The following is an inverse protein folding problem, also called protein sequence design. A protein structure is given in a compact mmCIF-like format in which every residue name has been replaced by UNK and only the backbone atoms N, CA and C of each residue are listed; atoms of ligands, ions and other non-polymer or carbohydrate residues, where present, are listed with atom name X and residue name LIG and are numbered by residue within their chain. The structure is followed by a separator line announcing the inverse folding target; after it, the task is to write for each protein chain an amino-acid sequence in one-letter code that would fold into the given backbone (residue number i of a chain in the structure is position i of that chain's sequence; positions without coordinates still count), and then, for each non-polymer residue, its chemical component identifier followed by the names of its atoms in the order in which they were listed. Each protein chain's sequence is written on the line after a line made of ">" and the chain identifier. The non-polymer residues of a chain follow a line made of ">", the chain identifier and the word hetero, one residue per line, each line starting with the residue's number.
data_IF_822545926409
#
_entry.id   IF_822545926409
#
_cell.length_a   1.000
_cell.length_b   1.000
_cell.length_c   1.000
_cell.angle_alpha   90.00
_cell.angle_beta   90.00
_cell.angle_gamma   90.00
#
_symmetry.space_group_name_H-M   'P 1'
#
loop_
_entity.id
_entity.type
_entity.pdbx_description
1 polymer ?
#
# COMPACT_ATOMS: atom_id res chain seq x y z
N UNK A 1 1.69 -7.93 -20.15
CA UNK A 1 2.88 -9.09 -20.21
C UNK A 1 4.51 -9.14 -20.01
N UNK A 2 4.89 -7.70 -21.13
CA UNK A 2 5.84 -8.13 -21.62
C UNK A 2 6.61 -7.19 -20.24
N UNK A 3 6.16 -6.07 -19.21
CA UNK A 3 7.05 -5.49 -18.33
C UNK A 3 6.99 -5.98 -16.59
N UNK A 4 5.87 -7.34 -16.71
CA UNK A 4 6.77 -8.03 -15.44
C UNK A 4 8.21 -8.75 -15.08
N UNK A 5 8.87 -9.12 -16.28
CA UNK A 5 9.81 -9.50 -16.01
C UNK A 5 10.93 -9.13 -15.50
N UNK A 6 10.98 -7.76 -15.02
CA UNK A 6 11.82 -7.71 -13.77
C UNK A 6 11.50 -7.45 -12.65
N UNK A 7 10.28 -8.20 -12.37
CA UNK A 7 9.72 -8.52 -10.61
C UNK A 7 10.30 -9.24 -10.75
N UNK A 8 11.42 -9.67 -10.49
CA UNK A 8 12.03 -10.70 -9.95
C UNK A 8 11.18 -11.01 -8.32
N UNK A 9 10.72 -11.42 -7.79
CA UNK A 9 10.40 -12.64 -6.77
C UNK A 9 11.73 -13.02 -6.58
N UNK A 10 12.53 -12.85 -5.39
CA UNK A 10 13.38 -13.08 -5.57
C UNK A 10 13.02 -14.40 -4.61
N UNK A 11 13.67 -15.70 -4.80
CA UNK A 11 13.40 -17.31 -4.42
C UNK A 11 13.47 -17.08 -3.06
N UNK A 12 14.60 -16.48 -2.46
CA UNK A 12 14.47 -16.18 -0.73
C UNK A 12 13.20 -15.30 -0.08
N UNK A 13 12.65 -14.53 -0.85
CA UNK A 13 11.18 -13.71 -0.73
C UNK A 13 10.11 -15.02 -1.01
N UNK A 14 10.03 -15.80 -1.40
CA UNK A 14 9.43 -16.74 -1.39
C UNK A 14 9.39 -17.92 -0.51
N UNK A 15 10.55 -18.16 -0.19
CA UNK A 15 11.08 -18.71 0.98
C UNK A 15 10.79 -18.59 2.38
N UNK A 16 11.25 -17.52 2.72
CA UNK A 16 10.73 -16.24 3.55
C UNK A 16 8.87 -16.42 4.12
N UNK A 17 8.46 -15.56 2.63
CA UNK A 17 7.08 -15.88 3.40
C UNK A 17 6.09 -17.21 3.80
N UNK A 18 6.62 -18.38 3.54
CA UNK A 18 6.19 -19.94 3.32
C UNK A 18 6.65 -20.09 4.71
N UNK A 19 7.74 -19.73 5.01
CA UNK A 19 8.00 -19.47 6.74
C UNK A 19 7.49 -18.52 7.53
N UNK A 20 6.91 -17.45 7.40
CA UNK A 20 6.17 -16.74 8.10
C UNK A 20 4.77 -17.07 8.26
N UNK A 21 4.24 -17.77 7.03
CA UNK A 21 3.09 -18.20 7.05
C UNK A 21 3.51 -19.84 8.10
N UNK A 22 4.33 -20.38 8.56
CA UNK A 22 4.20 -21.51 9.07
C UNK A 22 4.29 -20.90 10.83
N UNK A 23 5.11 -20.11 11.04
CA UNK A 23 5.56 -19.40 12.31
C UNK A 23 3.85 -18.88 13.12
N UNK A 24 3.11 -18.47 11.55
CA UNK A 24 1.97 -17.64 12.08
C UNK A 24 1.22 -19.20 12.52
N UNK A 25 1.01 -19.87 11.40
CA UNK A 25 0.15 -21.72 12.09
C UNK A 25 0.45 -21.89 13.53
N UNK A 26 1.70 -21.64 13.71
CA UNK A 26 2.51 -22.50 14.78
C UNK A 26 2.03 -21.72 16.05
N UNK A 27 1.67 -19.73 16.65
CA UNK A 27 1.60 -20.00 17.52
C UNK A 27 0.20 -20.08 18.48
N UNK A 28 0.38 -20.50 19.55
CA UNK A 28 -0.24 -21.18 20.63
C UNK A 28 -1.67 -20.50 20.60
N UNK A 29 -2.76 -21.55 21.18
CA UNK A 29 -4.51 -20.33 20.67
C UNK A 29 -5.03 -19.38 21.84
N UNK A 30 -3.95 -20.35 22.73
CA UNK A 30 -3.79 -18.96 24.47
C UNK A 30 -3.20 -17.64 24.27
N UNK A 31 -2.54 -17.93 23.43
CA UNK A 31 -1.28 -16.77 23.32
C UNK A 31 -2.09 -15.44 22.89
N UNK A 32 -2.19 -13.92 23.37
CA UNK A 32 -2.47 -12.84 23.06
C UNK A 32 -1.76 -12.15 21.75
N UNK A 33 -2.41 -12.27 20.68
CA UNK A 33 -1.86 -11.37 19.09
C UNK A 33 -2.21 -10.12 19.46
N UNK A 34 -0.72 -9.44 19.01
CA UNK A 34 -1.11 -7.58 18.61
C UNK A 34 -0.41 -7.51 17.72
N UNK A 35 -1.84 -7.16 16.57
CA UNK A 35 -1.24 -6.75 15.35
C UNK A 35 -1.37 -5.42 15.07
N UNK A 36 -0.17 -4.35 14.25
CA UNK A 36 -0.16 -3.34 13.93
C UNK A 36 -0.58 -3.17 12.40
N UNK A 37 -1.70 -2.17 12.19
CA UNK A 37 -1.58 -1.90 11.26
C UNK A 37 -1.85 0.15 10.89
N UNK A 38 -0.88 0.30 9.77
CA UNK A 38 -1.32 2.04 10.15
C UNK A 38 -2.56 2.01 8.95
N UNK A 39 -2.54 3.32 8.40
CA UNK A 39 -3.61 3.95 7.35
C UNK A 39 -3.08 3.75 6.05
N UNK A 40 -2.81 2.26 5.65
CA UNK A 40 -2.95 2.22 4.04
C UNK A 40 -3.78 1.67 3.70
N UNK A 41 -4.02 1.02 2.15
CA UNK A 41 -4.74 -0.38 1.99
C UNK A 41 -3.86 -1.30 1.65
N UNK A 42 -2.65 -1.44 1.76
CA UNK A 42 -1.83 -2.51 2.09
C UNK A 42 -1.67 -2.88 3.65
N UNK A 43 -1.71 -2.21 4.50
CA UNK A 43 -1.58 -2.99 5.80
C UNK A 43 -3.49 -3.77 6.32
N UNK A 44 -4.13 -2.31 5.46
CA UNK A 44 -5.80 -2.83 5.96
C UNK A 44 -6.14 -4.34 5.05
N UNK A 45 -5.61 -4.87 3.90
CA UNK A 45 -5.41 -5.86 3.41
C UNK A 45 -4.82 -6.97 3.77
N UNK A 46 -3.31 -6.81 4.33
CA UNK A 46 -2.66 -7.43 5.25
C UNK A 46 -3.25 -8.02 6.43
N UNK A 47 -3.94 -7.17 7.28
CA UNK A 47 -5.06 -7.56 8.46
C UNK A 47 -5.90 -8.42 8.64
N UNK A 48 -6.51 -8.30 6.99
CA UNK A 48 -8.17 -9.04 6.28
C UNK A 48 -7.06 -10.58 6.10
N UNK A 49 -5.92 -10.56 5.99
CA UNK A 49 -5.64 -11.60 5.40
C UNK A 49 -5.24 -12.36 6.47
N UNK A 50 -3.81 -11.95 7.44
CA UNK A 50 -3.74 -12.33 8.89
C UNK A 50 -4.70 -12.83 9.56
N UNK A 51 -5.70 -12.20 9.62
CA UNK A 51 -7.16 -12.62 10.45
C UNK A 51 -7.34 -14.05 9.75
N UNK A 52 -7.83 -14.36 8.53
CA UNK A 52 -7.86 -15.92 8.04
C UNK A 52 -7.25 -16.52 8.01
N UNK A 53 -6.08 -16.44 8.41
CA UNK A 53 -5.12 -17.69 9.05
C UNK A 53 -5.34 -18.04 10.57
N UNK A 54 -5.54 -17.07 11.21
CA UNK A 54 -5.88 -16.92 13.09
C UNK A 54 -6.69 -17.73 13.24
N UNK A 55 -7.50 -18.66 12.40
CA UNK A 55 -8.94 -19.31 12.98
C UNK A 55 -8.69 -20.05 14.38
N UNK A 56 -9.50 -19.70 14.98
CA UNK A 56 -9.68 -20.44 16.66
C UNK A 56 -8.89 -19.63 17.69
N UNK A 57 -8.54 -18.56 17.06
CA UNK A 57 -7.32 -17.11 17.87
C UNK A 57 -8.45 -16.64 18.84
N UNK A 58 -8.48 -15.98 19.84
CA UNK A 58 -9.49 -15.29 20.31
C UNK A 58 -9.28 -14.24 20.94
N UNK A 59 -7.31 -14.07 21.25
CA UNK A 59 -7.23 -13.05 21.82
C UNK A 59 -6.56 -12.06 21.00
N UNK A 60 -6.78 -11.76 19.73
CA UNK A 60 -6.42 -11.05 18.97
C UNK A 60 -6.61 -9.19 19.34
N UNK A 61 -5.83 -8.53 19.25
CA UNK A 61 -5.85 -7.35 19.50
C UNK A 61 -5.13 -6.56 18.20
N UNK A 62 -5.54 -5.32 17.79
CA UNK A 62 -5.28 -4.37 16.45
C UNK A 62 -4.67 -2.94 17.25
N UNK A 63 -3.86 -2.06 16.81
CA UNK A 63 -3.41 -1.42 17.38
C UNK A 63 -3.04 -0.93 15.80
N UNK A 64 -4.07 0.27 15.64
CA UNK A 64 -3.93 1.24 14.64
C UNK A 64 -3.44 2.28 15.00
N UNK A 65 -2.15 1.98 14.55
CA UNK A 65 -0.82 3.15 14.91
C UNK A 65 -0.84 4.70 14.22
N UNK A 66 -1.38 4.55 12.92
CA UNK A 66 -1.72 5.94 12.41
C UNK A 66 -2.66 6.85 13.18
N UNK A 67 -4.16 5.94 13.98
CA UNK A 67 -5.16 6.42 14.56
C UNK A 67 -4.42 7.06 15.91
N UNK A 68 -3.86 5.96 16.38
CA UNK A 68 -2.70 6.76 17.83
C UNK A 68 -2.15 7.75 17.80
N UNK A 69 -1.29 7.70 16.73
CA UNK A 69 -0.28 8.67 16.16
C UNK A 69 -1.16 9.87 16.65
N UNK A 70 -2.00 10.45 15.66
CA UNK A 70 -3.07 11.70 15.14
C UNK A 70 -3.37 11.90 16.35
N UNK A 71 -3.60 11.16 17.65
CA UNK A 71 -4.43 11.60 18.81
C UNK A 71 -3.54 11.83 20.33
N UNK A 72 -2.44 10.84 19.83
CA UNK A 72 -0.93 11.36 21.03
C UNK A 72 -0.65 12.63 20.49
N UNK A 73 0.03 12.84 19.38
CA UNK A 73 1.21 13.30 19.05
C UNK A 73 0.47 15.45 18.34
N UNK A 74 -0.88 15.40 17.75
CA UNK A 74 -1.57 16.50 17.40
C UNK A 74 -0.41 16.92 16.37
N UNK A 75 0.10 16.03 15.63
CA UNK A 75 1.09 16.71 14.23
C UNK A 75 0.51 17.22 13.37
N UNK A 76 0.62 18.07 12.38
CA UNK A 76 0.74 18.24 10.71
C UNK A 76 1.06 16.88 9.95
N UNK A 77 2.01 16.19 10.18
CA UNK A 77 2.08 15.23 9.15
C UNK A 77 1.15 13.93 9.63
N UNK A 78 0.66 13.25 8.25
CA UNK A 78 -0.04 11.92 8.54
C UNK A 78 1.42 10.50 8.46
N UNK A 79 1.26 9.65 9.13
CA UNK A 79 1.64 8.53 9.27
C UNK A 79 0.90 7.40 8.56
N UNK A 80 1.21 6.85 7.68
CA UNK A 80 0.54 5.99 6.93
C UNK A 80 0.84 4.51 7.12
N UNK A 81 2.26 4.12 7.98
CA UNK A 81 2.58 2.97 8.34
C UNK A 81 3.14 2.86 9.52
N UNK A 82 3.81 2.11 10.46
CA UNK A 82 4.60 1.76 11.53
C UNK A 82 5.93 1.82 11.61
N UNK A 83 6.15 1.70 10.07
CA UNK A 83 7.51 1.88 9.69
C UNK A 83 8.06 3.24 9.93
N UNK A 84 7.19 4.25 9.46
CA UNK A 84 7.45 5.77 9.67
C UNK A 84 7.71 6.51 11.36
N UNK A 85 7.36 5.32 12.14
CA UNK A 85 7.27 5.71 13.61
C UNK A 85 8.74 5.65 14.29
N UNK A 86 9.26 6.56 15.28
CA UNK A 86 10.36 5.93 15.96
C UNK A 86 10.15 5.16 16.41
N UNK A 87 11.56 4.93 17.15
CA UNK A 87 11.04 3.88 18.91
C UNK A 87 10.38 4.48 20.03
N UNK A 88 10.54 5.50 20.17
CA UNK A 88 9.97 6.55 21.48
C UNK A 88 8.37 6.67 20.71
N UNK A 89 8.25 6.57 19.34
CA UNK A 89 6.57 7.16 19.57
C UNK A 89 5.60 5.06 19.34
N UNK A 90 6.74 4.71 18.92
CA UNK A 90 5.68 3.28 19.46
C UNK A 90 5.89 2.51 20.76
N UNK A 91 6.58 3.64 21.25
CA UNK A 91 6.51 2.79 22.96
C UNK A 91 5.53 3.52 23.62
N UNK A 92 4.82 4.88 23.24
CA UNK A 92 3.92 5.74 23.41
C UNK A 92 2.92 5.07 23.34
N UNK A 93 2.50 4.89 22.25
CA UNK A 93 1.65 4.53 20.94
C UNK A 93 1.15 2.66 21.59
N UNK A 94 1.85 1.87 21.65
CA UNK A 94 1.56 0.70 22.43
C UNK A 94 1.16 1.22 24.05
N UNK A 95 1.64 1.74 24.88
CA UNK A 95 1.18 1.85 26.63
C UNK A 95 -0.44 2.29 25.90
N UNK A 96 -0.32 3.31 25.29
CA UNK A 96 -1.79 3.90 25.06
C UNK A 96 -2.82 2.54 24.62
N UNK A 97 -2.02 1.82 24.23
CA UNK A 97 -3.03 0.64 23.47
C UNK A 97 -3.28 -0.68 23.60
N UNK A 98 -2.46 -0.70 24.52
CA UNK A 98 -1.97 -1.92 24.92
C UNK A 98 -3.29 -3.13 26.00
N UNK A 99 -4.17 -2.27 26.41
CA UNK A 99 -5.69 -2.56 27.10
C UNK A 99 -6.83 -2.31 25.95
N UNK A 100 -6.12 -2.24 24.85
CA UNK A 100 -7.09 -1.92 23.66
C UNK A 100 -8.68 -3.43 24.05
N UNK A 101 -9.41 -2.94 23.49
CA UNK A 101 -10.23 -4.58 23.57
C UNK A 101 -9.58 -5.13 22.43
N UNK A 102 -10.24 -6.79 22.61
CA UNK A 102 -9.66 -7.85 21.86
C UNK A 102 -10.58 -7.34 20.56
N UNK A 103 -10.68 -8.20 19.88
CA UNK A 103 -11.45 -8.02 18.24
C UNK A 103 -12.10 -9.46 18.54
N UNK A 104 -13.93 -8.59 18.76
CA UNK A 104 -14.73 -9.20 19.13
C UNK A 104 -15.28 -10.79 17.42
N UNK A 105 -15.75 -11.51 17.76
CA UNK A 105 -16.44 -12.65 16.87
C UNK A 105 -16.58 -11.83 15.93
N UNK A 106 -17.69 -10.99 15.79
CA UNK A 106 -18.17 -10.33 14.50
C UNK A 106 -17.16 -9.61 14.15
N UNK A 107 -16.26 -8.41 14.43
CA UNK A 107 -15.27 -8.00 13.76
C UNK A 107 -14.57 -9.08 12.76
N UNK A 108 -13.61 -10.21 13.84
CA UNK A 108 -13.17 -11.03 13.12
C UNK A 108 -13.39 -11.39 11.63
N UNK A 109 -15.01 -11.65 11.95
CA UNK A 109 -16.06 -12.66 10.82
C UNK A 109 -16.03 -11.59 9.81
N UNK A 110 -16.28 -10.01 10.02
CA UNK A 110 -16.29 -9.40 8.95
C UNK A 110 -14.72 -9.31 8.01
N UNK A 111 -13.71 -9.00 9.00
CA UNK A 111 -12.41 -8.88 8.18
C UNK A 111 -12.47 -10.57 7.04
N UNK A 112 -12.50 -11.57 7.75
CA UNK A 112 -12.46 -12.97 6.68
C UNK A 112 -13.53 -12.56 5.54
N UNK A 113 -14.63 -12.05 5.81
CA UNK A 113 -15.47 -11.76 4.57
C UNK A 113 -15.34 -11.11 3.33
N UNK A 114 -14.21 -9.36 4.13
CA UNK A 114 -13.44 -8.98 3.33
C UNK A 114 -12.53 -9.71 2.28
N UNK A 115 -11.77 -10.41 3.05
CA UNK A 115 -10.75 -10.95 2.69
C UNK A 115 -11.21 -11.98 1.37
N UNK A 116 -12.09 -12.60 1.70
CA UNK A 116 -12.84 -13.54 0.82
C UNK A 116 -13.58 -12.59 -0.71
N UNK A 117 -13.91 -11.52 -0.15
CA UNK A 117 -13.98 -10.29 -1.13
C UNK A 117 -12.82 -9.96 -2.24
N UNK A 118 -11.47 -9.75 -1.45
CA UNK A 118 -10.51 -9.21 -1.94
C UNK A 118 -10.01 -10.56 -3.03
N UNK A 119 -10.07 -11.79 -2.55
CA UNK A 119 -9.81 -12.77 -3.15
C UNK A 119 -10.76 -13.07 -4.73
N UNK A 120 -11.92 -12.85 -4.24
CA UNK A 120 -12.79 -13.04 -5.62
C UNK A 120 -12.72 -11.92 -6.61
N UNK A 121 -12.01 -10.93 -6.29
CA UNK A 121 -11.88 -9.79 -6.91
C UNK A 121 -10.71 -9.69 -8.17
N UNK A 122 -11.48 -9.39 -9.79
CA UNK A 122 -10.39 -9.53 -10.55
C UNK A 122 -9.53 -7.88 -11.20
N UNK A 123 -9.83 -7.17 -10.38
CA UNK A 123 -9.50 -5.51 -9.89
C UNK A 123 -7.92 -5.90 -9.48
N UNK A 124 -6.81 -5.15 -9.71
CA UNK A 124 -6.02 -5.37 -9.18
C UNK A 124 -5.25 -4.37 -8.51
N UNK A 125 -5.83 -2.87 -8.20
CA UNK A 125 -5.41 -1.89 -8.02
C UNK A 125 -6.57 -2.37 -6.16
N UNK A 126 -6.09 -1.73 -5.45
CA UNK A 126 -6.72 -1.24 -3.58
C UNK A 126 -6.55 0.07 -3.25
N UNK A 127 -7.31 0.97 -3.19
CA UNK A 127 -7.51 2.00 -2.95
C UNK A 127 -8.27 2.19 -1.79
N UNK A 128 -8.11 3.12 -0.45
CA UNK A 128 -8.75 3.40 0.33
C UNK A 128 -9.91 4.61 0.33
N UNK A 129 -10.63 4.25 1.02
CA UNK A 129 -12.02 5.17 0.73
C UNK A 129 -12.54 5.21 2.21
N UNK A 130 -12.26 6.60 2.90
CA UNK A 130 -12.72 6.79 3.51
C UNK A 130 -11.72 5.57 5.00
N UNK A 131 -12.45 4.34 6.01
CA UNK A 131 -12.27 3.14 6.66
C UNK A 131 -12.56 1.82 5.49
N UNK A 132 -12.76 2.06 4.67
CA UNK A 132 -12.87 1.12 3.53
C UNK A 132 -11.85 0.72 2.36
N UNK A 133 -11.56 -0.27 2.19
CA UNK A 133 -10.55 -0.58 1.05
C UNK A 133 -11.30 -1.29 -0.22
N UNK A 134 -11.66 -0.68 -1.30
CA UNK A 134 -12.11 -0.95 -2.61
C UNK A 134 -11.44 -1.69 -3.31
N UNK A 135 -11.51 -2.31 -4.37
CA UNK A 135 -11.24 -3.00 -5.54
C UNK A 135 -11.04 -1.96 -6.93
N UNK A 136 -10.23 -1.47 -7.62
CA UNK A 136 -10.09 -0.62 -8.70
C UNK A 136 -10.31 -1.13 -9.85
N UNK A 137 -9.83 -0.73 -11.00
CA UNK A 137 -9.75 -0.72 -12.28
C UNK A 137 -7.51 -0.81 -11.64
N UNK A 138 -6.96 -1.32 -12.80
CA UNK A 138 -5.55 -0.79 -12.47
C UNK A 138 -5.29 0.25 -12.95
N UNK A 139 -6.02 1.05 -13.84
CA UNK A 139 -5.85 1.99 -15.07
C UNK A 139 -6.74 3.19 -13.95
N UNK A 140 -6.92 3.25 -12.50
CA UNK A 140 -8.04 4.36 -12.03
C UNK A 140 -7.14 5.44 -11.52
N UNK A 141 -5.91 5.27 -11.40
CA UNK A 141 -4.72 6.42 -10.77
C UNK A 141 -4.76 7.13 -12.53
N UNK A 142 -5.01 6.42 -13.57
CA UNK A 142 -3.77 7.14 -15.27
C UNK A 142 -4.00 8.95 -14.85
N UNK A 143 -5.37 8.67 -15.00
CA UNK A 143 -5.54 10.44 -15.11
C UNK A 143 -5.04 11.18 -13.93
N UNK A 144 -4.64 10.60 -13.02
CA UNK A 144 -4.17 11.28 -11.70
C UNK A 144 -2.62 11.96 -12.27
N UNK A 145 -1.54 10.69 -12.82
CA UNK A 145 -0.67 11.23 -13.50
C UNK A 145 -0.74 11.75 -14.63
N UNK A 146 -1.40 12.17 -15.44
CA UNK A 146 -1.32 12.79 -16.32
C UNK A 146 -1.76 14.35 -15.83
N UNK A 147 -2.19 14.63 -14.56
CA UNK A 147 -2.59 15.94 -14.52
C UNK A 147 -1.52 16.46 -13.51
N UNK A 148 -0.57 15.73 -13.07
CA UNK A 148 0.77 15.63 -12.42
C UNK A 148 1.79 15.72 -13.54
N UNK A 149 1.74 15.64 -14.36
CA UNK A 149 2.43 16.00 -15.79
C UNK A 149 1.93 17.27 -16.11
N UNK A 150 0.58 17.37 -16.37
CA UNK A 150 0.68 18.97 -16.96
C UNK A 150 0.72 20.08 -16.00
N UNK A 151 1.08 19.91 -14.38
CA UNK A 151 1.49 20.83 -13.44
C UNK A 151 2.75 20.86 -13.35
N UNK A 152 3.62 19.52 -14.32
CA UNK A 152 4.92 19.89 -15.13
C UNK A 152 5.29 20.33 -15.97
N UNK A 153 4.67 21.08 -16.45
CA UNK A 153 4.60 21.32 -18.18
C UNK A 153 5.03 20.16 -19.08
N UNK A 154 5.00 19.36 -18.98
CA UNK A 154 4.96 18.21 -19.47
C UNK A 154 4.66 18.38 -20.58
N UNK A 155 3.31 18.94 -21.31
CA UNK A 155 2.63 19.47 -22.21
C UNK A 155 3.57 20.07 -23.32
N UNK A 156 4.36 21.05 -22.91
CA UNK A 156 5.56 21.89 -23.81
C UNK A 156 6.77 21.31 -23.95
N UNK A 157 7.23 20.63 -22.74
CA UNK A 157 8.51 19.92 -22.40
C UNK A 157 8.49 18.42 -21.98
N UNK A 158 9.88 17.99 -22.01
CA UNK A 158 10.04 16.80 -21.57
C UNK A 158 10.17 17.03 -19.86
N UNK A 159 10.11 16.07 -19.40
CA UNK A 159 9.73 16.09 -17.73
C UNK A 159 10.54 14.84 -17.48
N UNK A 160 11.43 14.91 -16.23
CA UNK A 160 11.97 13.87 -15.48
C UNK A 160 10.98 12.44 -15.07
N UNK A 161 10.66 11.57 -15.36
CA UNK A 161 10.13 10.33 -15.04
C UNK A 161 10.37 10.57 -13.09
N UNK A 162 11.33 10.61 -12.77
CA UNK A 162 11.91 10.67 -11.44
C UNK A 162 10.79 12.00 -10.89
N UNK A 163 11.05 12.94 -11.40
CA UNK A 163 9.98 14.22 -11.05
C UNK A 163 8.42 14.12 -11.38
N UNK A 164 8.66 13.36 -11.96
CA UNK A 164 6.85 12.95 -12.40
C UNK A 164 6.37 12.07 -11.60
N UNK A 165 6.84 11.21 -10.70
CA UNK A 165 6.80 9.88 -9.58
C UNK A 165 6.87 10.54 -8.68
N UNK A 166 8.06 11.63 -8.40
CA UNK A 166 7.88 12.12 -7.47
C UNK A 166 6.85 12.90 -6.86
N UNK A 167 6.53 13.49 -8.04
CA UNK A 167 5.27 14.68 -8.02
C UNK A 167 3.98 13.86 -7.58
N UNK A 168 3.50 12.44 -8.40
CA UNK A 168 2.38 11.74 -7.78
C UNK A 168 2.47 11.17 -6.60
N UNK A 169 3.74 11.23 -5.94
CA UNK A 169 4.10 10.58 -4.31
C UNK A 169 3.63 11.87 -3.46
N UNK A 170 4.20 12.71 -3.64
CA UNK A 170 4.25 14.03 -3.24
C UNK A 170 2.24 14.35 -2.99
N UNK A 171 1.89 14.42 -4.09
CA UNK A 171 0.50 15.20 -4.62
C UNK A 171 -0.70 14.02 -3.89
N UNK A 172 -0.22 12.77 -4.16
CA UNK A 172 -1.24 11.77 -3.46
C UNK A 172 -1.32 11.10 -2.40
N UNK A 173 -3.43 11.48 -1.61
CA UNK A 173 -3.74 11.33 -0.16
C UNK A 173 -3.06 10.37 0.59
N UNK A 174 -2.63 8.92 -0.30
CA UNK A 174 -2.62 7.77 0.24
C UNK A 174 -1.24 6.86 -0.36
N UNK A 175 -0.90 6.22 0.70
CA UNK A 175 0.28 5.47 0.19
C UNK A 175 0.39 4.65 -0.83
N UNK A 176 0.99 4.50 -2.03
CA UNK A 176 1.27 3.82 -3.06
C UNK A 176 2.70 4.23 -3.43
N UNK A 177 3.23 2.75 -3.69
CA UNK A 177 4.63 2.51 -4.13
C UNK A 177 5.07 3.27 -5.67
N UNK A 178 6.06 3.83 -5.74
CA UNK A 178 6.87 4.38 -6.73
C UNK A 178 6.62 3.32 -7.77
N UNK A 179 7.04 2.23 -7.23
CA UNK A 179 7.05 1.56 -8.34
C UNK A 179 5.60 1.09 -9.61
N UNK A 180 4.40 1.11 -8.48
CA UNK A 180 3.45 1.31 -9.39
C UNK A 180 3.27 1.96 -10.39
N UNK A 181 3.32 3.45 -9.69
CA UNK A 181 3.66 4.87 -10.31
C UNK A 181 4.15 5.03 -12.27
N UNK A 182 5.34 4.48 -11.81
CA UNK A 182 6.50 3.33 -12.25
C UNK A 182 5.69 2.71 -13.73
N UNK A 183 5.00 1.60 -13.28
CA UNK A 183 4.26 0.79 -13.95
C UNK A 183 3.26 1.11 -14.61
N UNK A 184 2.30 2.20 -14.64
CA UNK A 184 1.59 2.76 -15.00
C UNK A 184 1.95 3.90 -15.80
N UNK A 185 2.90 4.64 -15.72
CA UNK A 185 3.64 5.76 -16.63
C UNK A 185 4.00 4.94 -17.53
N UNK A 186 4.60 3.86 -17.72
CA UNK A 186 5.33 2.87 -18.71
C UNK A 186 3.95 2.37 -19.74
N UNK A 187 2.97 1.76 -18.93
CA UNK A 187 1.55 1.61 -19.72
C UNK A 187 1.51 2.57 -20.45
N UNK A 188 1.31 3.86 -19.64
CA UNK A 188 0.75 4.93 -20.52
C UNK A 188 1.50 5.48 -21.95
N UNK A 189 2.90 5.12 -21.72
CA UNK A 189 4.07 5.23 -22.69
C UNK A 189 3.65 4.02 -23.76
N UNK A 190 3.26 2.94 -23.83
CA UNK A 190 2.96 2.07 -24.46
C UNK A 190 1.54 2.21 -25.26
N UNK A 191 0.92 3.06 -24.78
CA UNK A 191 -0.33 3.43 -25.24
C UNK A 191 -0.44 4.90 -26.49
N UNK A 192 0.80 5.37 -25.95
CA UNK A 192 1.13 6.91 -26.84
C UNK A 192 0.74 7.85 -26.18
N UNK A 193 0.55 7.92 -24.68
CA UNK A 193 -0.10 8.87 -23.97
C UNK A 193 0.88 9.82 -23.71
N UNK A 194 2.31 9.39 -23.84
CA UNK A 194 3.46 10.19 -23.19
C UNK A 194 4.40 9.81 -24.55
N UNK A 195 5.21 10.33 -25.14
CA UNK A 195 6.35 10.35 -25.60
C UNK A 195 7.37 10.06 -24.70
N UNK A 196 8.85 9.43 -25.22
CA UNK A 196 9.98 9.23 -24.40
C UNK A 196 10.61 9.70 -24.80
N UNK A 197 11.91 10.11 -24.20
CA UNK A 197 13.43 10.23 -24.24
C UNK A 197 14.26 9.42 -23.20
N UNK A 198 15.11 8.77 -23.79
CA UNK A 198 16.30 7.74 -22.61
C UNK A 198 15.53 6.31 -22.64
N UNK A 199 15.95 5.58 -21.65
CA UNK A 199 15.72 4.40 -22.07
C UNK A 199 15.05 4.08 -20.42
N UNK A 200 14.32 2.70 -20.78
CA UNK A 200 12.80 2.24 -19.79
C UNK A 200 13.74 1.22 -18.86
N UNK A 201 15.19 1.43 -18.53
CA UNK A 201 15.77 1.06 -17.91
C UNK A 201 15.41 1.46 -16.06
N UNK A 202 15.22 2.53 -15.55
CA UNK A 202 14.73 2.58 -14.63
C UNK A 202 14.28 4.27 -14.72
N UNK A 203 13.22 4.91 -13.78
CA UNK A 203 12.35 6.09 -13.54
C UNK A 203 13.19 7.22 -13.55
N UNK A 204 14.75 6.82 -13.08
CA UNK A 204 15.97 7.99 -13.00
C UNK A 204 16.27 7.74 -14.57
N UNK A 205 16.02 7.40 -15.57
CA UNK A 205 17.12 7.18 -16.64
C UNK A 205 16.14 7.54 -17.89
N UNK A 206 14.70 8.10 -18.28
CA UNK A 206 14.20 9.01 -18.84
C UNK A 206 13.65 9.89 -18.76
N UNK A 207 12.57 10.29 -19.86
CA UNK A 207 11.74 11.59 -19.67
C UNK A 207 10.76 11.78 -20.19
N UNK A 208 9.67 12.08 -20.10
CA UNK A 208 8.58 12.10 -20.43
C UNK A 208 7.61 13.52 -21.10
N UNK A 209 7.17 13.24 -21.90
CA UNK A 209 6.29 14.59 -22.47
C UNK A 209 4.93 14.22 -23.42
N UNK A 210 3.81 14.67 -22.40
CA UNK A 210 2.32 14.34 -23.06
C UNK A 210 2.22 14.64 -24.62
N UNK A 211 1.77 13.40 -24.90
CA UNK A 211 0.91 13.68 -26.55
C UNK A 211 -0.20 14.30 -27.05
N UNK A 212 -0.94 14.11 -25.88
CA UNK A 212 -2.41 14.88 -25.97
C UNK A 212 -2.36 16.09 -25.54
N UNK A 213 -3.12 17.05 -26.10
CA UNK A 213 -3.41 18.27 -26.12
C UNK A 213 -4.77 17.97 -25.35
#
# INVERSE_FOLDING_TARGET
>A
MAFLKNISFDEHYFSDFIQCLKEIHSIPKDLPITIWKGDCARDHLGLCFIISLLEGQNQIRVIHASKAYKELFHKDYEVFSTGQLSSEEISKIYEKSKENPFLTNLEKTNLKKEWETFLNSTNLLRVRKGDRVLSVEENHLDLFIIECAKKLDAQNSFCDAIRLIGTTLSDYEQLIQDRFWEYRLRTLITQGIFKIEGSLESYSTYKVKLTIK
#
